data_IF_301774883231
#
_entry.id   IF_301774883231
#
_cell.length_a   1.000
_cell.length_b   1.000
_cell.length_c   1.000
_cell.angle_alpha   90.00
_cell.angle_beta   90.00
_cell.angle_gamma   90.00
#
_symmetry.space_group_name_H-M   'P 1'
#
loop_
_entity.id
_entity.type
_entity.pdbx_description
1 polymer ?
#
# COMPACT_ATOMS: atom_id res chain seq x y z
N UNK A 1 20.97 -17.76 -2.45
CA UNK A 1 20.07 -16.93 -3.29
C UNK A 1 19.48 -15.71 -2.24
N UNK A 2 19.65 -14.35 -2.58
CA UNK A 2 19.41 -13.42 -1.56
C UNK A 2 17.82 -13.17 -1.94
N UNK A 3 16.85 -13.18 -0.58
CA UNK A 3 15.65 -13.19 -0.51
C UNK A 3 15.41 -11.64 -0.75
N UNK A 4 14.88 -11.24 -1.27
CA UNK A 4 14.22 -9.90 -1.47
C UNK A 4 12.72 -9.23 -0.35
N UNK A 5 13.48 -8.50 0.62
CA UNK A 5 12.44 -8.25 1.77
C UNK A 5 11.48 -7.37 0.73
N UNK A 6 9.96 -7.31 0.81
CA UNK A 6 9.38 -6.37 -0.05
C UNK A 6 8.70 -5.38 0.90
N UNK A 7 9.36 -5.16 2.39
CA UNK A 7 8.92 -4.06 3.30
C UNK A 7 9.48 -2.82 3.74
N UNK A 8 10.79 -2.73 2.77
CA UNK A 8 11.54 -1.48 2.43
C UNK A 8 12.18 -1.18 1.44
N UNK A 9 11.55 -0.97 0.26
CA UNK A 9 12.09 0.04 -1.10
C UNK A 9 12.15 1.13 -1.16
N UNK A 10 13.55 0.95 -0.44
CA UNK A 10 14.42 2.22 -0.47
C UNK A 10 15.67 2.08 -1.15
N UNK A 11 16.35 1.20 -1.13
CA UNK A 11 17.76 1.01 -2.18
C UNK A 11 17.43 0.36 -3.31
N UNK A 12 18.24 1.04 -4.39
CA UNK A 12 18.09 0.19 -5.85
C UNK A 12 18.65 -1.60 -5.83
N UNK A 13 17.56 -1.78 -6.51
CA UNK A 13 17.91 -3.65 -6.61
C UNK A 13 19.11 -4.34 -7.35
N UNK A 14 19.08 -2.94 -7.69
CA UNK A 14 20.92 -3.59 -8.66
C UNK A 14 22.28 -2.93 -8.33
N UNK A 15 21.97 -1.65 -8.37
CA UNK A 15 23.47 -1.18 -7.14
C UNK A 15 23.64 -1.08 -5.79
N UNK A 16 22.02 -1.31 -5.08
CA UNK A 16 22.12 -1.60 -3.91
C UNK A 16 22.15 -0.09 -3.02
N UNK A 17 22.27 1.34 -3.38
CA UNK A 17 22.44 2.47 -3.16
C UNK A 17 21.67 2.89 -3.35
N UNK A 18 20.95 3.71 -1.98
CA UNK A 18 19.60 4.58 -1.29
C UNK A 18 19.27 4.98 -3.22
N UNK A 19 18.22 5.21 -4.03
CA UNK A 19 17.97 5.75 -4.68
C UNK A 19 17.67 7.52 -4.49
N UNK A 20 17.67 7.91 -3.23
CA UNK A 20 18.18 9.14 -2.92
C UNK A 20 19.01 9.63 -3.42
N UNK A 21 20.25 8.78 -3.37
CA UNK A 21 21.71 9.12 -3.11
C UNK A 21 22.09 9.15 -4.61
N UNK A 22 21.18 9.14 -5.61
CA UNK A 22 21.40 9.01 -6.96
C UNK A 22 20.50 9.88 -7.53
N UNK A 23 21.41 10.95 -8.24
CA UNK A 23 20.14 12.52 -8.83
C UNK A 23 19.54 12.76 -8.08
N UNK A 24 19.42 12.74 -6.71
CA UNK A 24 18.58 13.20 -5.70
C UNK A 24 17.30 12.76 -6.10
N UNK A 25 16.98 11.55 -6.14
CA UNK A 25 15.99 10.49 -6.76
C UNK A 25 14.98 10.65 -8.10
N UNK A 26 15.57 11.91 -8.95
CA UNK A 26 14.58 12.57 -9.95
C UNK A 26 14.54 11.52 -11.42
N UNK A 27 15.76 10.55 -11.20
CA UNK A 27 15.36 9.04 -12.07
C UNK A 27 14.91 8.31 -11.26
N UNK A 28 14.26 8.27 -9.81
CA UNK A 28 13.84 6.78 -9.23
C UNK A 28 12.93 6.21 -10.28
N UNK A 29 12.77 5.06 -10.20
CA UNK A 29 11.24 3.81 -10.88
C UNK A 29 10.69 2.52 -9.91
N UNK A 30 9.27 3.05 -9.48
CA UNK A 30 9.21 2.00 -8.98
C UNK A 30 8.27 1.24 -10.08
N UNK A 31 8.72 -0.49 -9.33
CA UNK A 31 7.86 -1.28 -10.34
C UNK A 31 7.10 -2.49 -9.85
N UNK A 32 6.04 -2.63 -9.76
CA UNK A 32 5.52 -3.39 -9.04
C UNK A 32 5.32 -4.19 -10.42
N UNK A 33 5.64 -5.69 -9.85
CA UNK A 33 5.34 -7.02 -11.13
C UNK A 33 4.32 -8.50 -10.11
N UNK A 34 3.81 -8.68 -10.63
CA UNK A 34 2.40 -9.55 -10.56
C UNK A 34 3.26 -10.89 -10.52
N UNK A 35 3.60 -11.74 -9.57
CA UNK A 35 3.96 -12.89 -9.76
C UNK A 35 2.58 -14.09 -9.33
N UNK A 36 2.52 -14.45 -10.35
CA UNK A 36 0.99 -15.63 -10.38
C UNK A 36 0.12 -15.39 -10.10
N UNK A 37 -1.25 -15.74 -11.06
CA UNK A 37 -2.60 -15.41 -10.65
C UNK A 37 -3.16 -16.79 -10.07
N UNK A 38 -2.87 -16.96 -8.63
CA UNK A 38 -4.12 -18.03 -7.62
C UNK A 38 -4.64 -17.03 -6.91
N UNK A 39 -6.02 -17.35 -7.58
CA UNK A 39 -7.26 -16.11 -6.95
C UNK A 39 -7.31 -15.65 -5.56
N UNK A 40 -6.42 -16.14 -4.44
CA UNK A 40 -6.43 -16.16 -3.12
C UNK A 40 -5.22 -15.82 -2.40
N UNK A 41 -4.34 -15.15 -3.37
CA UNK A 41 -3.42 -14.23 -3.24
C UNK A 41 -2.82 -13.41 -4.17
N UNK A 42 -2.75 -12.39 -4.27
CA UNK A 42 -1.98 -11.33 -5.17
C UNK A 42 -0.58 -11.34 -4.29
N UNK A 43 0.65 -12.42 -5.43
CA UNK A 43 2.28 -11.73 -5.07
C UNK A 43 2.21 -11.05 -5.78
N UNK A 44 2.68 -10.26 -5.15
CA UNK A 44 3.36 -8.78 -5.91
C UNK A 44 5.22 -8.37 -5.44
N UNK A 45 6.03 -8.33 -6.58
CA UNK A 45 7.14 -7.69 -6.11
C UNK A 45 6.95 -6.24 -6.31
N UNK A 46 7.43 -5.82 -4.79
CA UNK A 46 7.60 -3.86 -5.24
C UNK A 46 9.09 -3.55 -4.97
N UNK A 47 9.82 -2.96 -6.65
CA UNK A 47 11.37 -3.17 -6.57
C UNK A 47 11.81 -1.87 -6.56
N UNK A 48 12.49 -1.19 -6.47
CA UNK A 48 12.98 0.08 -6.71
C UNK A 48 14.51 0.41 -7.63
N UNK A 49 14.15 1.36 -8.29
CA UNK A 49 15.79 1.83 -8.97
C UNK A 49 16.06 3.05 -8.87
N UNK A 50 17.39 3.68 -9.16
CA UNK A 50 17.62 4.42 -9.42
C UNK A 50 17.57 5.11 -11.06
N UNK A 51 17.36 4.12 -11.69
CA UNK A 51 17.25 4.54 -13.00
C UNK A 51 16.15 3.80 -14.02
N UNK A 52 15.93 3.88 -15.47
CA UNK A 52 15.52 2.91 -15.99
C UNK A 52 16.30 1.91 -17.16
N UNK A 53 17.79 2.37 -16.91
CA UNK A 53 18.39 1.18 -17.23
C UNK A 53 18.63 0.12 -16.25
N UNK A 54 19.06 0.31 -14.98
CA UNK A 54 19.21 -0.29 -13.69
C UNK A 54 17.45 -1.43 -13.74
N UNK A 55 16.13 -0.91 -13.94
CA UNK A 55 15.37 -1.59 -13.60
C UNK A 55 15.21 -2.52 -15.44
N UNK A 56 15.63 -2.24 -16.36
CA UNK A 56 15.72 -2.88 -17.71
C UNK A 56 16.79 -3.91 -17.38
N UNK A 57 18.18 -3.47 -16.61
CA UNK A 57 18.92 -4.39 -16.26
C UNK A 57 18.18 -5.88 -15.46
N UNK A 58 17.66 -5.13 -14.61
CA UNK A 58 16.85 -6.23 -13.47
C UNK A 58 15.82 -6.75 -14.26
N UNK A 59 14.99 -6.18 -14.94
CA UNK A 59 13.71 -7.42 -15.39
C UNK A 59 14.51 -8.02 -16.76
N UNK A 60 15.76 -8.07 -17.10
CA UNK A 60 16.60 -9.16 -17.94
C UNK A 60 16.76 -10.67 -17.23
N UNK A 61 16.58 -10.26 -15.98
CA UNK A 61 16.82 -11.84 -15.09
C UNK A 61 15.50 -12.71 -14.50
N UNK A 62 15.43 -13.49 -14.52
CA UNK A 62 14.93 -14.48 -13.87
C UNK A 62 14.25 -13.69 -12.95
N UNK A 63 12.76 -13.72 -12.34
CA UNK A 63 12.37 -13.23 -11.11
C UNK A 63 12.32 -14.27 -10.06
N UNK A 64 13.29 -13.20 -8.76
CA UNK A 64 13.20 -14.20 -7.72
C UNK A 64 12.20 -14.65 -7.51
N UNK A 65 12.51 -15.86 -6.12
CA UNK A 65 12.02 -16.93 -6.02
C UNK A 65 11.12 -16.09 -4.97
N UNK A 66 9.96 -16.40 -4.98
CA UNK A 66 8.69 -16.24 -3.83
C UNK A 66 9.66 -16.41 -2.17
N UNK A 67 9.82 -15.48 -1.41
CA UNK A 67 10.23 -15.17 -0.31
C UNK A 67 9.22 -16.08 0.62
N UNK A 68 9.32 -17.07 1.19
CA UNK A 68 8.80 -17.63 2.35
C UNK A 68 8.81 -16.97 4.06
N UNK A 69 8.26 -16.21 3.46
CA UNK A 69 8.25 -14.81 4.52
C UNK A 69 6.56 -14.98 5.21
N UNK A 70 6.71 -14.73 6.99
CA UNK A 70 5.51 -14.40 7.07
C UNK A 70 4.75 -13.95 6.60
N UNK A 71 3.39 -14.67 6.44
CA UNK A 71 2.06 -13.88 5.96
C UNK A 71 1.93 -12.49 6.92
N UNK A 72 1.70 -11.30 6.33
CA UNK A 72 1.39 -10.34 6.89
C UNK A 72 0.65 -10.60 8.45
N UNK A 73 1.21 -10.27 9.58
CA UNK A 73 0.70 -10.69 10.61
C UNK A 73 0.02 -9.18 11.24
N UNK A 74 -1.64 -8.93 10.67
CA UNK A 74 -2.03 -7.61 11.27
C UNK A 74 -1.77 -7.26 13.20
N UNK A 75 -1.47 -6.83 13.49
CA UNK A 75 -1.00 -6.13 14.61
C UNK A 75 -1.99 -5.49 15.52
N UNK A 76 -2.13 -5.55 16.60
CA UNK A 76 -3.28 -5.13 17.59
C UNK A 76 -3.39 -3.57 17.36
N UNK A 77 -2.05 -2.93 16.59
CA UNK A 77 -2.24 -1.41 16.67
C UNK A 77 -2.87 -1.65 15.33
N UNK A 78 -2.94 -1.74 14.51
CA UNK A 78 -3.63 -2.31 13.34
C UNK A 78 -5.25 -2.33 13.39
N UNK A 79 -5.58 -3.22 14.09
CA UNK A 79 -6.90 -3.53 14.44
C UNK A 79 -7.41 -2.20 15.33
N UNK A 80 -6.73 -1.23 16.22
CA UNK A 80 -6.86 -0.42 17.03
C UNK A 80 -7.52 0.65 16.00
N UNK A 81 -6.32 1.33 15.05
CA UNK A 81 -6.84 2.04 13.94
C UNK A 81 -8.13 1.85 12.75
N UNK A 82 -8.67 0.34 13.11
CA UNK A 82 -9.51 0.22 12.21
C UNK A 82 -10.92 0.73 12.89
N UNK A 83 -10.48 0.33 14.04
CA UNK A 83 -11.56 0.27 15.06
C UNK A 83 -12.25 2.21 14.87
N UNK A 84 -10.78 2.51 15.48
CA UNK A 84 -10.85 4.16 15.94
C UNK A 84 -11.74 4.65 14.30
N UNK A 85 -11.23 4.41 13.39
CA UNK A 85 -11.95 4.89 11.77
C UNK A 85 -13.47 4.19 11.54
N UNK A 86 -13.98 3.35 11.97
CA UNK A 86 -15.42 2.76 12.00
C UNK A 86 -15.93 3.49 12.90
N UNK A 87 -15.62 3.68 14.30
CA UNK A 87 -16.10 4.87 14.99
C UNK A 87 -16.26 6.36 14.99
N UNK A 88 -15.29 7.18 13.66
CA UNK A 88 -15.07 7.98 13.37
C UNK A 88 -16.37 7.97 12.13
N UNK A 89 -16.19 7.03 11.40
CA UNK A 89 -17.28 6.92 10.38
C UNK A 89 -18.78 7.05 11.02
N UNK A 90 -18.87 6.09 11.71
CA UNK A 90 -20.30 5.80 12.35
C UNK A 90 -20.80 7.38 13.41
N UNK A 91 -20.21 8.04 13.84
CA UNK A 91 -20.12 9.08 14.28
C UNK A 91 -21.07 9.88 13.13
N UNK A 92 -20.08 10.14 11.75
CA UNK A 92 -20.40 10.84 10.92
C UNK A 92 -21.57 10.66 10.20
N UNK A 93 -22.00 9.32 10.04
CA UNK A 93 -24.01 8.90 9.71
C UNK A 93 -24.55 9.09 11.00
N UNK A 94 -24.18 8.81 12.06
CA UNK A 94 -25.06 9.29 13.09
C UNK A 94 -25.34 10.96 13.20
N UNK A 95 -24.57 11.66 13.24
CA UNK A 95 -24.67 13.13 12.79
C UNK A 95 -25.50 13.20 11.59
N UNK A 96 -25.29 13.07 10.16
CA UNK A 96 -25.80 13.04 9.15
C UNK A 96 -27.88 12.59 9.34
N UNK A 97 -28.02 11.73 9.81
CA UNK A 97 -29.09 10.83 10.46
C UNK A 97 -29.62 12.05 11.02
N UNK A 98 -29.09 12.64 12.44
CA UNK A 98 -29.55 12.95 12.93
C UNK A 98 -30.03 14.68 12.47
N UNK A 99 -28.89 15.12 11.37
CA UNK A 99 -29.72 16.26 10.52
C UNK A 99 -30.65 16.05 9.91
N UNK A 100 -30.57 14.98 9.20
CA UNK A 100 -31.49 14.75 8.20
C UNK A 100 -33.24 14.79 8.94
N UNK A 101 -33.03 14.16 10.51
CA UNK A 101 -34.10 13.62 10.92
C UNK A 101 -34.77 15.07 11.23
N UNK A 102 -34.23 15.80 12.02
CA UNK A 102 -33.90 17.51 12.51
C UNK A 102 -34.94 18.14 11.53
N UNK A 103 -34.37 17.86 10.40
CA UNK A 103 -34.40 18.97 9.15
C UNK A 103 -35.89 18.46 8.79
N UNK A 104 -35.98 17.28 8.88
CA UNK A 104 -37.62 15.98 8.24
C UNK A 104 -38.68 17.19 9.40
N UNK A 105 -38.21 16.48 10.50
CA UNK A 105 -39.30 17.24 11.64
C UNK A 105 -39.57 18.75 11.91
N UNK A 106 -38.66 19.56 11.17
CA UNK A 106 -38.68 21.14 11.14
C UNK A 106 -39.86 21.54 9.91
N UNK A 107 -39.83 20.22 9.00
CA UNK A 107 -40.42 21.05 6.99
C UNK A 107 -41.86 20.39 8.00
N UNK A 108 -42.00 19.20 8.48
CA UNK A 108 -43.59 18.68 9.08
C UNK A 108 -44.20 19.71 10.15
N UNK A 109 -43.56 20.26 10.99
CA UNK A 109 -43.46 21.36 12.03
C UNK A 109 -44.31 22.89 11.15
N UNK A 110 -43.80 22.96 9.92
CA UNK A 110 -44.10 24.35 9.37
C UNK A 110 -45.52 23.78 8.23
N UNK A 111 -45.84 23.12 8.07
CA UNK A 111 -46.90 22.76 7.16
C UNK A 111 -48.20 21.99 7.94
#
# INVERSE_FOLDING_TARGET
MPTVDTGDASDCAVCRRPWTDVDEGSNWLHLEVTRHDELNRLDFLDVDFCSQEHAAEWLRRPLPAPASGPLHTVTTRDRLADIGLALVFGLVVALALLGLWTTGRFVVDLF
#
